data_IF_498887366823
#
_entry.id   IF_498887366823
#
_cell.length_a   1.000
_cell.length_b   1.000
_cell.length_c   1.000
_cell.angle_alpha   90.00
_cell.angle_beta   90.00
_cell.angle_gamma   90.00
#
_symmetry.space_group_name_H-M   'P 1'
#
loop_
_entity.id
_entity.type
_entity.pdbx_description
1 polymer ?
#
# COMPACT_ATOMS: atom_id res chain seq x y z
N UNK A 1 -11.56 -14.30 20.09
CA UNK A 1 -11.85 -14.18 18.90
C UNK A 1 -11.44 -13.11 17.81
N UNK A 2 -10.67 -13.47 16.99
CA UNK A 2 -10.41 -14.26 16.05
C UNK A 2 -11.29 -15.17 15.31
N UNK A 3 -11.66 -14.59 13.68
CA UNK A 3 -12.74 -14.81 13.09
C UNK A 3 -13.66 -13.60 12.68
N UNK A 4 -12.83 -12.36 11.97
CA UNK A 4 -14.15 -11.38 11.56
C UNK A 4 -13.23 -10.58 10.38
N UNK A 5 -12.37 -10.27 9.87
CA UNK A 5 -11.11 -9.27 9.21
C UNK A 5 -11.62 -9.69 7.90
N UNK A 6 -12.19 -10.99 7.16
CA UNK A 6 -12.97 -11.37 5.85
C UNK A 6 -14.33 -10.55 5.77
N UNK A 7 -15.06 -10.62 6.75
CA UNK A 7 -16.27 -9.69 6.16
C UNK A 7 -16.31 -8.32 6.67
N UNK A 8 -15.39 -7.47 6.95
CA UNK A 8 -14.70 -6.57 6.95
C UNK A 8 -14.35 -5.92 5.39
N UNK A 9 -13.67 -7.01 4.33
CA UNK A 9 -13.12 -6.46 3.17
C UNK A 9 -14.59 -6.78 2.49
N UNK A 10 -15.44 -7.28 2.61
CA UNK A 10 -16.41 -6.95 1.49
C UNK A 10 -17.40 -5.70 2.00
N UNK A 11 -17.83 -5.90 3.65
CA UNK A 11 -18.32 -4.50 4.20
C UNK A 11 -17.62 -3.52 3.96
N UNK A 12 -16.14 -3.36 4.47
CA UNK A 12 -15.40 -1.65 4.19
C UNK A 12 -15.29 -1.29 3.22
N UNK A 13 -15.12 -2.74 1.68
CA UNK A 13 -15.68 -2.32 0.14
C UNK A 13 -16.75 -1.37 0.21
N UNK A 14 -17.48 -1.94 1.03
CA UNK A 14 -18.51 -1.37 0.57
C UNK A 14 -19.03 0.27 1.40
N UNK A 15 -18.04 0.54 2.86
CA UNK A 15 -18.64 1.71 3.09
C UNK A 15 -17.59 2.57 2.34
N UNK A 16 -16.46 2.08 1.88
CA UNK A 16 -15.20 2.94 0.59
C UNK A 16 -15.49 3.55 -0.35
N UNK A 17 -16.77 2.43 -0.55
CA UNK A 17 -17.56 2.83 -2.24
C UNK A 17 -19.18 3.84 -2.04
N UNK A 18 -19.15 3.70 -0.80
CA UNK A 18 -20.85 4.99 -0.28
C UNK A 18 -19.93 6.25 0.11
N UNK A 19 -18.56 5.51 0.35
CA UNK A 19 -17.97 7.34 1.38
C UNK A 19 -17.04 7.95 0.33
N UNK A 20 -17.35 8.15 -1.10
CA UNK A 20 -16.32 8.90 -2.08
C UNK A 20 -17.32 9.87 -2.61
N UNK A 21 -17.84 10.75 -1.02
CA UNK A 21 -17.87 12.07 -1.04
C UNK A 21 -17.50 12.76 -0.08
N UNK A 22 -16.22 12.68 0.47
CA UNK A 22 -15.46 13.29 1.24
C UNK A 22 -13.53 13.05 1.35
N UNK A 23 -13.02 13.31 0.26
CA UNK A 23 -11.55 13.62 0.41
C UNK A 23 -11.31 15.41 0.86
N UNK A 24 -11.81 15.57 2.23
CA UNK A 24 -11.42 17.05 2.68
C UNK A 24 -9.84 16.83 2.94
N UNK A 25 -9.58 17.78 1.42
CA UNK A 25 -8.36 17.78 2.19
C UNK A 25 -8.25 19.41 2.77
N UNK A 26 -7.60 18.36 4.21
CA UNK A 26 -7.30 19.59 5.09
C UNK A 26 -5.98 20.50 4.69
N UNK A 27 -6.10 21.81 3.57
CA UNK A 27 -5.13 22.53 3.65
C UNK A 27 -5.04 23.57 5.48
N UNK A 28 -4.27 23.14 5.43
CA UNK A 28 -3.95 23.90 6.80
C UNK A 28 -3.34 25.66 5.81
N UNK A 29 -3.70 26.51 5.97
CA UNK A 29 -3.16 27.90 5.56
C UNK A 29 -1.53 27.94 6.41
N UNK A 30 -0.87 27.70 5.58
CA UNK A 30 0.74 28.85 5.72
C UNK A 30 0.69 30.12 6.34
N UNK A 31 1.21 30.25 8.00
CA UNK A 31 1.46 31.38 8.36
C UNK A 31 2.40 31.92 7.30
N UNK A 32 1.78 32.96 7.08
CA UNK A 32 2.76 34.24 6.36
C UNK A 32 3.85 34.83 7.28
N UNK A 33 5.15 34.27 7.01
CA UNK A 33 5.95 34.91 8.07
C UNK A 33 6.52 36.27 7.07
N UNK A 34 6.00 37.30 7.25
CA UNK A 34 6.37 38.83 6.61
C UNK A 34 7.92 39.06 7.15
N UNK A 35 8.42 39.43 5.66
CA UNK A 35 10.15 39.88 5.90
C UNK A 35 10.25 41.24 5.04
N UNK A 36 10.20 42.58 5.75
CA UNK A 36 10.17 43.49 5.04
C UNK A 36 11.57 44.17 4.11
N UNK A 37 11.06 44.85 3.05
CA UNK A 37 11.92 45.09 2.48
C UNK A 37 12.85 46.58 2.36
N UNK A 38 14.09 46.70 3.05
CA UNK A 38 14.45 48.03 2.51
C UNK A 38 16.45 47.61 3.12
N UNK A 39 16.92 47.88 1.64
CA UNK A 39 17.61 49.01 1.62
C UNK A 39 18.69 48.53 0.05
N UNK A 40 18.62 50.07 -0.10
CA UNK A 40 19.18 50.21 -1.92
C UNK A 40 20.61 50.68 -1.40
N UNK A 41 21.67 50.30 -1.71
CA UNK A 41 22.99 51.11 -1.73
C UNK A 41 23.82 50.62 -3.38
N UNK A 42 23.72 51.36 -3.99
CA UNK A 42 24.72 51.17 -5.41
C UNK A 42 25.96 52.15 -5.25
N UNK A 43 27.34 51.15 -5.68
CA UNK A 43 28.45 51.98 -5.80
C UNK A 43 29.49 50.87 -6.78
N UNK A 44 29.55 51.05 -8.19
CA UNK A 44 30.16 52.13 -8.26
C UNK A 44 31.65 50.82 -9.23
N UNK A 45 31.47 51.21 -10.51
CA UNK A 45 32.67 50.52 -11.07
C UNK A 45 34.16 50.98 -10.54
N UNK A 46 35.06 49.88 -10.44
CA UNK A 46 36.47 49.75 -10.62
C UNK A 46 37.06 48.82 -11.25
N UNK A 47 37.02 48.92 -12.71
CA UNK A 47 38.32 48.16 -13.61
C UNK A 47 39.67 47.81 -12.80
N UNK A 48 40.69 46.53 -12.27
CA UNK A 48 41.50 46.55 -13.11
C UNK A 48 42.27 44.91 -13.25
N UNK A 49 43.10 44.31 -14.02
CA UNK A 49 43.44 43.11 -14.31
C UNK A 49 44.30 42.83 -13.24
N UNK A 50 44.11 41.12 -13.28
CA UNK A 50 45.67 39.97 -12.80
C UNK A 50 45.63 38.91 -13.79
N UNK A 51 46.23 39.00 -14.55
CA UNK A 51 46.55 37.45 -15.31
C UNK A 51 48.06 37.12 -14.35
N UNK A 52 48.47 36.22 -13.27
CA UNK A 52 49.40 34.92 -13.49
C UNK A 52 49.03 33.82 -12.86
N UNK A 53 49.13 32.55 -14.01
CA UNK A 53 49.14 31.44 -12.94
C UNK A 53 49.97 31.29 -12.10
N UNK A 54 49.46 29.73 -10.86
CA UNK A 54 50.04 28.32 -11.10
C UNK A 54 49.17 26.68 -10.96
N UNK A 55 49.50 26.35 -11.61
CA UNK A 55 49.19 25.02 -11.69
C UNK A 55 49.49 23.98 -10.83
N UNK A 56 48.70 23.70 -9.77
CA UNK A 56 49.21 22.34 -9.10
C UNK A 56 47.83 21.58 -9.42
N UNK A 57 48.74 20.50 -10.14
CA UNK A 57 47.60 19.17 -10.62
C UNK A 57 48.33 18.18 -9.53
N UNK A 58 47.06 18.37 -8.60
CA UNK A 58 47.23 17.06 -7.69
C UNK A 58 46.05 16.35 -8.03
N UNK A 59 46.96 15.20 -8.69
CA UNK A 59 46.35 13.40 -8.87
C UNK A 59 46.13 13.25 -7.17
N UNK A 60 44.90 13.37 -7.00
CA UNK A 60 44.05 12.71 -6.60
C UNK A 60 43.89 11.53 -6.53
N UNK A 61 44.64 10.27 -6.23
CA UNK A 61 43.80 9.11 -6.41
C UNK A 61 42.68 8.81 -5.92
N UNK A 62 41.60 8.96 -6.39
CA UNK A 62 40.16 8.51 -5.94
C UNK A 62 39.53 7.20 -5.96
N UNK A 63 40.35 6.55 -4.86
CA UNK A 63 39.87 5.39 -4.24
C UNK A 63 38.13 4.88 -4.98
N UNK A 64 38.26 4.57 -5.91
CA UNK A 64 36.49 4.17 -6.02
C UNK A 64 36.12 3.40 -5.52
N UNK A 65 36.08 2.99 -4.23
CA UNK A 65 35.52 2.31 -3.00
C UNK A 65 34.22 1.62 -4.37
N UNK A 66 34.20 0.41 -5.22
CA UNK A 66 33.75 -0.17 -6.14
C UNK A 66 32.27 -1.16 -4.55
N UNK A 67 31.47 -0.17 -4.06
CA UNK A 67 30.54 -0.86 -3.29
C UNK A 67 30.37 -1.87 -4.18
N UNK A 68 30.54 -3.15 -3.55
CA UNK A 68 29.80 -4.69 -4.13
C UNK A 68 28.66 -4.39 -4.19
N UNK A 69 27.76 -4.39 -5.33
CA UNK A 69 26.47 -4.22 -5.58
C UNK A 69 25.70 -5.23 -5.06
N UNK A 70 25.18 -5.00 -4.02
CA UNK A 70 24.73 -6.13 -2.97
C UNK A 70 23.05 -6.49 -3.69
N UNK A 71 23.55 -8.18 -3.81
CA UNK A 71 22.38 -9.15 -4.70
C UNK A 71 20.99 -8.89 -4.07
N UNK A 72 20.00 -8.62 -4.64
CA UNK A 72 18.99 -8.77 -4.32
C UNK A 72 18.44 -9.91 -4.07
N UNK A 73 17.66 -9.75 -2.61
CA UNK A 73 17.19 -10.86 -1.95
C UNK A 73 16.33 -11.69 -3.10
N UNK A 74 16.76 -13.12 -2.55
CA UNK A 74 16.21 -14.18 -3.90
C UNK A 74 14.44 -14.03 -3.54
N UNK A 75 14.00 -13.73 -2.30
CA UNK A 75 12.32 -13.39 -2.42
C UNK A 75 12.07 -12.62 -2.96
N UNK A 76 12.68 -10.85 -2.83
CA UNK A 76 12.42 -9.96 -3.34
C UNK A 76 12.54 -10.25 -5.20
N UNK A 77 13.75 -10.44 -5.35
CA UNK A 77 14.01 -10.10 -6.89
C UNK A 77 12.76 -10.55 -7.73
N UNK A 78 12.03 -11.68 -7.82
CA UNK A 78 10.68 -11.59 -9.11
C UNK A 78 10.28 -10.59 -9.07
N UNK A 79 10.01 -9.50 -7.86
CA UNK A 79 9.47 -7.87 -7.60
C UNK A 79 9.91 -6.86 -7.71
N UNK A 80 11.24 -7.22 -7.55
CA UNK A 80 11.91 -5.48 -7.89
C UNK A 80 13.62 -6.24 -7.88
N UNK A 81 14.56 -4.97 -8.34
CA UNK A 81 15.59 -4.96 -8.25
C UNK A 81 16.42 -3.43 -7.64
N UNK A 82 17.69 -3.71 -6.90
CA UNK A 82 18.50 -3.25 -5.90
C UNK A 82 18.50 -2.40 -6.75
N UNK A 83 18.72 -0.39 -6.06
CA UNK A 83 19.00 0.54 -6.58
C UNK A 83 17.79 1.24 -8.52
N UNK A 84 16.91 -0.33 -8.75
CA UNK A 84 16.26 0.24 -9.83
C UNK A 84 14.93 0.67 -9.44
N UNK A 85 15.10 1.73 -9.97
CA UNK A 85 13.50 2.63 -9.71
C UNK A 85 12.17 1.88 -10.56
N UNK A 86 11.19 1.76 -10.49
CA UNK A 86 10.06 1.37 -11.18
C UNK A 86 9.00 2.44 -11.13
N UNK A 87 8.03 2.12 -11.82
CA UNK A 87 6.49 3.54 -11.77
C UNK A 87 5.77 2.55 -11.22
N UNK A 88 4.92 3.14 -10.49
CA UNK A 88 3.69 2.28 -9.52
C UNK A 88 2.29 3.11 -9.56
N UNK A 89 1.39 2.67 -9.20
CA UNK A 89 0.10 3.51 -9.46
C UNK A 89 -0.45 2.33 -7.63
N UNK A 90 -0.55 3.81 -7.26
CA UNK A 90 -1.28 3.99 -6.03
C UNK A 90 -3.20 3.86 -6.71
N UNK A 91 -4.02 2.73 -5.94
CA UNK A 91 -5.40 2.72 -6.89
C UNK A 91 -6.45 2.45 -6.17
N UNK A 92 -7.49 2.43 -6.41
CA UNK A 92 -8.45 1.50 -5.36
C UNK A 92 -9.10 0.27 -6.80
N UNK A 93 -9.88 -0.55 -6.37
CA UNK A 93 -10.93 -1.65 -6.77
C UNK A 93 -12.44 -0.27 -7.04
N UNK A 94 -12.77 -0.47 -7.81
CA UNK A 94 -13.82 0.51 -8.25
C UNK A 94 -15.30 -0.25 -8.66
N UNK A 95 -15.92 -0.87 -8.96
CA UNK A 95 -16.92 -1.48 -8.57
C UNK A 95 -17.49 -0.60 -9.80
N UNK A 96 -18.54 -1.43 -10.75
CA UNK A 96 -20.28 -0.57 -11.60
C UNK A 96 -20.63 -0.01 -10.22
N UNK A 97 -21.55 1.18 -10.61
CA UNK A 97 -22.10 1.74 -9.49
C UNK A 97 -23.87 0.94 -9.59
N UNK A 98 -24.20 0.27 -10.30
CA UNK A 98 -25.25 -0.57 -10.25
C UNK A 98 -24.95 -1.69 -9.01
N UNK A 99 -23.90 -2.20 -8.78
CA UNK A 99 -23.73 -3.09 -7.62
C UNK A 99 -24.22 -2.99 -6.17
N UNK A 100 -24.41 -1.51 -6.29
CA UNK A 100 -25.03 -0.98 -4.75
C UNK A 100 -26.21 -1.26 -4.61
N UNK A 101 -27.15 -1.77 -5.41
CA UNK A 101 -28.73 -2.19 -5.07
C UNK A 101 -28.39 -3.69 -4.38
N UNK A 102 -27.56 -4.35 -4.87
CA UNK A 102 -27.21 -5.50 -4.15
C UNK A 102 -26.46 -5.97 -2.99
N UNK A 103 -25.52 -4.42 -3.16
CA UNK A 103 -24.52 -4.62 -1.56
C UNK A 103 -25.89 -3.99 -0.73
N UNK A 104 -27.26 -3.30 -0.78
CA UNK A 104 -27.64 -2.81 0.20
C UNK A 104 -28.49 -3.54 0.86
N UNK A 105 -29.07 -4.73 -0.47
CA UNK A 105 -29.97 -5.50 -0.50
C UNK A 105 -29.26 -6.72 0.89
N UNK A 106 -28.56 -7.42 0.59
CA UNK A 106 -27.48 -8.10 1.51
C UNK A 106 -27.03 -7.32 2.81
N UNK A 107 -26.49 -6.12 3.13
CA UNK A 107 -26.26 -4.88 4.21
C UNK A 107 -27.63 -5.33 5.43
N UNK A 108 -28.88 -4.95 4.87
CA UNK A 108 -30.25 -5.44 4.93
C UNK A 108 -30.62 -6.27 5.65
N UNK A 109 -30.35 -7.82 4.84
CA UNK A 109 -30.38 -8.85 5.46
C UNK A 109 -29.14 -9.60 6.38
N UNK A 110 -28.02 -9.03 6.11
CA UNK A 110 -27.52 -9.16 7.14
C UNK A 110 -27.60 -8.16 8.65
N UNK A 111 -28.55 -7.21 8.76
CA UNK A 111 -28.91 -6.67 9.81
C UNK A 111 -29.99 -7.15 10.47
N UNK A 112 -30.90 -7.98 9.70
CA UNK A 112 -31.77 -9.06 10.01
C UNK A 112 -31.10 -10.12 10.49
N UNK A 113 -30.39 -11.18 9.93
CA UNK A 113 -29.75 -12.05 10.57
C UNK A 113 -28.48 -12.05 10.85
N UNK A 114 -27.90 -11.00 12.12
CA UNK A 114 -26.87 -11.33 12.70
C UNK A 114 -25.57 -12.44 12.60
N UNK A 115 -26.86 -13.09 13.76
CA UNK A 115 -26.00 -14.54 14.20
C UNK A 115 -25.15 -15.77 12.72
N UNK A 116 -26.51 -15.52 12.30
CA UNK A 116 -26.49 -16.21 10.84
C UNK A 116 -25.10 -15.87 10.02
N UNK A 117 -25.37 -14.40 9.85
CA UNK A 117 -24.26 -14.02 8.44
C UNK A 117 -23.01 -13.70 9.13
N UNK A 118 -22.71 -14.01 10.61
CA UNK A 118 -21.45 -14.11 11.15
C UNK A 118 -21.00 -15.52 10.89
N UNK A 119 -21.61 -16.76 10.95
CA UNK A 119 -21.44 -18.08 11.14
C UNK A 119 -21.30 -17.99 9.46
N UNK A 120 -22.28 -17.68 8.41
CA UNK A 120 -21.88 -17.82 7.38
C UNK A 120 -20.61 -17.81 6.86
N UNK A 121 -20.72 -16.64 7.41
CA UNK A 121 -19.03 -15.77 6.71
C UNK A 121 -17.61 -16.12 7.12
N UNK A 122 -17.71 -17.32 8.19
CA UNK A 122 -16.36 -18.04 8.82
C UNK A 122 -15.49 -18.24 8.24
N UNK A 123 -16.74 -19.16 6.94
CA UNK A 123 -15.88 -20.42 6.00
C UNK A 123 -15.98 -19.52 4.71
N UNK A 124 -16.27 -18.13 4.45
CA UNK A 124 -16.03 -17.18 3.33
C UNK A 124 -14.82 -16.92 2.96
N UNK A 125 -14.00 -16.89 1.76
CA UNK A 125 -12.71 -16.96 1.27
C UNK A 125 -12.56 -15.27 0.97
N UNK A 126 -11.13 -14.83 1.99
CA UNK A 126 -11.06 -13.42 1.75
C UNK A 126 -11.59 -12.59 0.29
N UNK A 127 -12.29 -11.19 0.29
CA UNK A 127 -12.10 -10.44 -0.62
C UNK A 127 -12.86 -11.11 -1.98
N UNK A 128 -13.60 -12.47 -2.02
CA UNK A 128 -14.48 -13.14 -2.99
C UNK A 128 -15.72 -12.95 -2.38
N UNK A 129 -17.12 -12.64 -3.22
CA UNK A 129 -18.15 -12.70 -3.02
C UNK A 129 -18.60 -14.04 -2.04
N UNK A 130 -19.28 -13.96 -1.13
CA UNK A 130 -19.95 -14.86 -0.40
C UNK A 130 -20.42 -16.23 -1.18
N UNK A 131 -20.61 -17.20 -0.75
CA UNK A 131 -21.81 -18.06 -1.74
C UNK A 131 -23.59 -17.87 -1.66
N UNK A 132 -23.67 -17.95 -2.49
CA UNK A 132 -25.52 -17.86 -2.76
C UNK A 132 -26.13 -18.42 -1.64
N UNK A 133 -27.11 -17.66 -0.97
CA UNK A 133 -27.89 -18.15 0.13
C UNK A 133 -29.46 -17.11 0.19
N UNK A 134 -30.27 -17.88 0.65
CA UNK A 134 -31.75 -16.81 0.63
C UNK A 134 -31.42 -15.90 1.49
N UNK A 135 -31.15 -16.30 2.85
CA UNK A 135 -30.42 -15.09 4.20
C UNK A 135 -29.73 -14.01 3.61
N UNK A 136 -29.07 -13.96 2.51
CA UNK A 136 -28.34 -12.85 1.42
C UNK A 136 -29.60 -12.08 1.10
N UNK A 137 -31.06 -12.10 1.08
CA UNK A 137 -31.39 -11.20 0.56
C UNK A 137 -31.69 -10.63 -0.78
N UNK A 138 -31.07 -11.56 -1.85
CA UNK A 138 -31.16 -11.78 -3.11
C UNK A 138 -31.99 -13.02 -3.47
N UNK A 139 -32.66 -12.82 -4.87
CA UNK A 139 -32.99 -14.15 -5.50
C UNK A 139 -31.58 -14.55 -6.20
N UNK A 140 -31.70 -16.15 -7.20
CA UNK A 140 -31.01 -16.28 -7.27
C UNK A 140 -30.77 -15.41 -8.58
N UNK A 141 -31.28 -14.86 -9.81
CA UNK A 141 -31.34 -14.44 -10.51
C UNK A 141 -30.47 -12.77 -10.31
N UNK A 142 -31.08 -12.31 -9.20
CA UNK A 142 -30.22 -11.32 -8.91
C UNK A 142 -28.81 -11.42 -8.21
N UNK A 143 -28.05 -12.56 -7.25
CA UNK A 143 -27.20 -12.67 -7.17
C UNK A 143 -26.24 -13.49 -8.24
N UNK A 144 -27.20 -13.47 -9.41
CA UNK A 144 -26.16 -13.98 -10.68
C UNK A 144 -25.82 -12.56 -11.57
N UNK A 145 -26.47 -11.78 -11.61
CA UNK A 145 -26.33 -10.33 -11.86
C UNK A 145 -25.37 -9.61 -10.93
N UNK A 146 -25.20 -9.78 -9.71
CA UNK A 146 -24.47 -9.21 -8.40
C UNK A 146 -22.74 -9.55 -9.08
N UNK A 147 -22.94 -10.78 -9.37
CA UNK A 147 -21.96 -11.41 -9.73
C UNK A 147 -21.71 -10.81 -10.94
N UNK A 148 -21.89 -10.85 -12.01
CA UNK A 148 -21.64 -10.22 -13.39
C UNK A 148 -21.31 -8.59 -12.91
N UNK A 149 -21.72 -7.91 -12.22
CA UNK A 149 -21.48 -6.78 -11.69
C UNK A 149 -19.77 -6.90 -11.00
N UNK A 150 -20.08 -7.38 -10.42
CA UNK A 150 -18.53 -8.22 -9.54
C UNK A 150 -17.62 -8.26 -10.25
N UNK A 151 -17.45 -9.41 -11.75
CA UNK A 151 -16.55 -9.31 -12.63
C UNK A 151 -16.33 -8.27 -13.27
N UNK A 152 -16.96 -7.15 -13.48
CA UNK A 152 -16.65 -6.03 -13.84
C UNK A 152 -15.92 -4.58 -13.28
N UNK A 153 -15.59 -5.51 -11.90
CA UNK A 153 -14.76 -4.08 -11.10
C UNK A 153 -13.26 -3.58 -12.08
N UNK A 154 -12.82 -2.85 -11.56
CA UNK A 154 -11.57 -1.90 -12.15
C UNK A 154 -10.97 -1.55 -11.45
N UNK A 155 -9.63 -1.92 -11.47
CA UNK A 155 -8.61 -1.03 -10.72
C UNK A 155 -8.64 0.44 -11.14
N UNK A 156 -8.69 1.39 -10.82
CA UNK A 156 -8.61 2.72 -10.87
C UNK A 156 -7.19 3.19 -10.15
N UNK A 157 -6.63 3.91 -11.14
CA UNK A 157 -4.59 4.49 -10.57
C UNK A 157 -5.75 5.72 -10.15
N UNK A 158 -4.84 6.05 -8.50
CA UNK A 158 -5.61 7.57 -7.90
C UNK A 158 -3.96 8.24 -8.23
N UNK A 159 -2.85 7.66 -7.94
CA UNK A 159 -1.70 8.53 -7.87
C UNK A 159 -0.73 7.53 -8.18
N UNK A 160 0.20 8.58 -8.73
CA UNK A 160 1.50 7.36 -9.97
C UNK A 160 2.52 7.62 -8.31
N UNK A 161 3.12 6.91 -8.11
CA UNK A 161 4.50 6.40 -7.49
C UNK A 161 5.64 6.30 -8.00
N UNK A 162 6.86 6.42 -7.31
CA UNK A 162 8.34 5.42 -7.87
C UNK A 162 8.05 4.30 -6.25
N UNK A 163 8.61 3.45 -6.53
CA UNK A 163 9.03 2.28 -5.98
C UNK A 163 10.68 1.88 -6.65
N UNK A 164 11.07 2.26 -5.25
CA UNK A 164 13.12 0.80 -5.39
C UNK A 164 12.79 0.04 -4.29
N UNK A 165 13.81 -0.88 -4.73
CA UNK A 165 14.31 -1.50 -3.47
C UNK A 165 15.94 -0.38 -2.82
N UNK A 166 16.26 -1.00 -1.20
CA UNK A 166 17.39 -0.07 -1.28
C UNK A 166 18.00 -0.98 -0.19
N UNK A 167 19.37 -1.38 0.27
CA UNK A 167 19.80 -1.28 1.15
C UNK A 167 20.56 -0.85 2.18
N UNK A 168 19.97 0.21 3.16
CA UNK A 168 20.37 1.04 4.20
C UNK A 168 21.30 1.00 4.68
N UNK A 169 21.37 -0.56 4.76
CA UNK A 169 22.73 -1.25 5.92
C UNK A 169 22.88 -2.38 5.56
N UNK A 170 24.32 -2.90 5.26
CA UNK A 170 24.42 -4.59 4.90
C UNK A 170 23.38 -5.28 5.22
N UNK A 171 23.00 -6.30 4.70
CA UNK A 171 21.95 -7.27 4.78
C UNK A 171 20.33 -7.25 5.56
N UNK A 172 20.08 -5.46 5.07
CA UNK A 172 18.70 -4.81 5.69
C UNK A 172 18.38 -3.75 4.48
N UNK A 173 17.06 -4.40 3.59
CA UNK A 173 16.47 -4.20 3.13
C UNK A 173 15.24 -3.13 2.95
N UNK A 174 15.04 -2.29 2.62
CA UNK A 174 13.84 -1.08 2.30
C UNK A 174 13.47 -1.09 0.93
N UNK A 175 11.75 -1.22 0.80
CA UNK A 175 11.07 -0.64 -0.25
C UNK A 175 10.78 0.35 0.12
N UNK A 176 11.35 1.98 -0.48
CA UNK A 176 11.03 3.27 -0.44
C UNK A 176 10.20 3.28 -1.86
N UNK A 177 9.29 3.96 -1.17
CA UNK A 177 7.87 4.02 -1.96
C UNK A 177 7.80 6.13 -2.10
N UNK A 178 7.77 6.55 -2.87
CA UNK A 178 7.20 8.12 -3.14
C UNK A 178 5.90 8.75 -2.45
N UNK A 179 5.93 9.13 -1.62
CA UNK A 179 4.32 10.14 -1.83
C UNK A 179 3.34 9.57 -0.94
N UNK A 180 2.27 9.23 -0.84
CA UNK A 180 1.39 8.59 -0.30
C UNK A 180 1.74 7.07 0.21
N UNK A 181 2.37 6.71 -0.51
CA UNK A 181 3.34 5.16 -0.26
C UNK A 181 4.52 5.31 0.79
N UNK A 182 4.72 6.41 1.17
CA UNK A 182 6.12 6.76 2.50
C UNK A 182 6.22 6.07 3.51
N UNK A 183 4.77 5.21 4.34
CA UNK A 183 5.02 4.64 5.64
C UNK A 183 5.62 3.47 4.90
N UNK A 184 5.60 3.14 3.86
CA UNK A 184 5.81 1.63 3.46
C UNK A 184 7.46 1.50 3.23
N UNK A 185 8.27 2.78 3.50
CA UNK A 185 9.67 2.99 3.37
C UNK A 185 9.75 3.08 4.97
N UNK A 186 9.47 2.93 5.83
CA UNK A 186 9.65 3.07 7.59
C UNK A 186 9.78 0.97 7.67
N UNK A 187 9.97 0.51 6.83
CA UNK A 187 10.04 -0.62 7.31
C UNK A 187 11.06 -1.87 6.61
N UNK A 188 11.62 -2.54 7.10
CA UNK A 188 13.27 -3.21 6.74
C UNK A 188 13.23 -4.65 6.87
N UNK A 189 13.29 -5.26 5.56
CA UNK A 189 13.47 -6.73 5.30
C UNK A 189 14.45 -7.29 5.86
N UNK A 190 14.29 -8.34 6.60
CA UNK A 190 15.73 -9.02 7.00
C UNK A 190 15.42 -10.89 6.23
N UNK A 191 16.44 -10.52 5.00
CA UNK A 191 16.09 -12.08 4.53
C UNK A 191 16.63 -13.23 5.25
N UNK A 192 18.13 -13.44 6.27
CA UNK A 192 18.08 -14.06 7.10
C UNK A 192 17.20 -14.63 8.07
N UNK A 193 15.84 -13.86 8.45
CA UNK A 193 14.62 -14.21 9.59
C UNK A 193 13.65 -13.84 8.94
N UNK A 194 13.54 -13.63 7.39
CA UNK A 194 11.91 -13.55 6.44
C UNK A 194 11.20 -12.31 7.15
N UNK A 195 11.49 -11.58 7.86
CA UNK A 195 10.54 -10.58 8.33
C UNK A 195 11.13 -8.96 8.19
N UNK A 196 9.74 -8.48 8.12
CA UNK A 196 9.80 -6.79 8.44
C UNK A 196 9.80 -6.55 9.55
N UNK A 197 10.48 -5.68 9.95
CA UNK A 197 10.39 -4.54 11.35
C UNK A 197 10.07 -3.61 10.92
N UNK A 198 9.02 -3.08 11.56
CA UNK A 198 8.63 -1.60 11.72
C UNK A 198 8.67 -0.60 12.88
N UNK A 199 8.15 0.45 13.41
CA UNK A 199 8.58 0.99 14.29
C UNK A 199 7.12 0.51 15.04
N UNK A 200 6.54 -0.65 15.04
CA UNK A 200 5.63 -1.14 15.72
C UNK A 200 5.94 -2.54 16.40
N UNK A 201 6.55 -2.96 15.50
CA UNK A 201 7.41 -4.08 15.75
C UNK A 201 7.54 -5.48 14.77
N UNK A 202 7.84 -6.54 15.08
CA UNK A 202 8.28 -7.42 13.99
C UNK A 202 7.04 -7.86 13.02
N UNK A 203 6.66 -7.45 11.83
CA UNK A 203 5.72 -8.41 11.02
C UNK A 203 6.32 -9.56 10.51
N UNK A 204 6.06 -10.81 10.88
CA UNK A 204 6.10 -12.41 11.17
C UNK A 204 5.50 -13.28 9.54
N UNK A 205 6.44 -13.50 8.79
CA UNK A 205 5.65 -14.04 7.80
C UNK A 205 4.53 -15.09 8.04
N UNK A 206 3.36 -14.84 7.25
CA UNK A 206 1.98 -16.04 7.39
C UNK A 206 1.86 -16.97 5.64
N UNK A 207 0.55 -17.29 6.02
CA UNK A 207 0.63 -18.14 4.51
C UNK A 207 0.62 -17.49 3.91
N UNK A 208 1.18 -17.99 2.64
CA UNK A 208 1.58 -16.99 0.92
C UNK A 208 0.32 -17.15 0.43
N UNK A 209 0.00 -16.21 -0.32
CA UNK A 209 -1.09 -15.90 -0.84
C UNK A 209 -1.38 -16.66 -2.20
N UNK A 210 -2.62 -17.32 -2.71
CA UNK A 210 -3.04 -17.81 -3.76
C UNK A 210 -4.58 -17.07 -4.24
N UNK A 211 -4.14 -15.65 -4.79
CA UNK A 211 -5.51 -15.15 -4.64
C UNK A 211 -6.60 -15.56 -6.09
N UNK A 212 -8.02 -16.19 -6.08
CA UNK A 212 -8.45 -16.36 -6.97
C UNK A 212 -8.90 -15.34 -7.80
N UNK A 213 -9.21 -15.52 -9.17
CA UNK A 213 -9.88 -14.58 -9.67
C UNK A 213 -10.90 -13.79 -9.60
N UNK A 214 -11.66 -14.61 -8.70
CA UNK A 214 -12.64 -13.34 -8.40
C UNK A 214 -12.70 -12.88 -7.13
N UNK A 215 -11.26 -12.97 -6.79
CA UNK A 215 -10.74 -12.04 -5.49
C UNK A 215 -11.43 -10.39 -5.72
N UNK A 216 -10.86 -9.47 -4.99
CA UNK A 216 -11.31 -7.82 -5.02
C UNK A 216 -10.14 -7.38 -5.99
N UNK A 217 -8.65 -7.80 -5.87
CA UNK A 217 -7.83 -7.55 -6.69
C UNK A 217 -7.73 -8.68 -8.17
N UNK A 218 -8.21 -9.34 -8.02
CA UNK A 218 -8.34 -10.49 -9.23
C UNK A 218 -7.07 -11.47 -8.87
N UNK A 219 -7.03 -12.77 -9.28
CA UNK A 219 -5.94 -13.35 -9.51
C UNK A 219 -4.38 -13.08 -9.18
N UNK A 220 -3.43 -13.30 -8.28
CA UNK A 220 -2.41 -12.90 -8.01
C UNK A 220 -1.63 -13.97 -6.81
N UNK A 221 -0.33 -13.99 -7.21
CA UNK A 221 0.29 -14.57 -6.10
C UNK A 221 1.53 -14.04 -5.10
N UNK A 222 1.80 -14.50 -3.87
CA UNK A 222 2.74 -13.60 -3.61
C UNK A 222 3.06 -14.01 -1.81
N UNK A 223 3.43 -13.30 -1.02
CA UNK A 223 3.78 -13.23 0.38
C UNK A 223 3.52 -11.82 0.86
N UNK A 224 3.24 -12.40 2.23
CA UNK A 224 2.55 -11.70 3.28
C UNK A 224 3.18 -11.88 4.93
N UNK A 225 3.14 -10.63 5.21
CA UNK A 225 4.21 -10.50 7.15
C UNK A 225 2.83 -9.90 7.89
N UNK A 226 2.72 -10.19 8.85
CA UNK A 226 2.10 -9.74 9.52
C UNK A 226 2.63 -9.23 11.32
N UNK A 227 2.18 -8.19 11.59
CA UNK A 227 2.66 -7.90 13.03
C UNK A 227 1.01 -7.38 13.67
N UNK A 228 0.75 -8.30 15.10
CA UNK A 228 -0.43 -8.34 15.40
C UNK A 228 0.16 -7.74 17.18
N UNK A 229 -0.48 -7.11 17.40
CA UNK A 229 -0.71 -6.58 19.13
C UNK A 229 -1.96 -6.48 19.48
N UNK A 230 -2.56 -7.33 20.78
CA UNK A 230 -3.72 -7.20 21.16
C UNK A 230 -3.45 -6.87 22.70
N UNK A 231 -3.65 -5.52 23.09
CA UNK A 231 -3.52 -5.05 24.63
C UNK A 231 -4.83 -4.37 25.23
N UNK A 232 -4.96 -4.49 26.28
CA UNK A 232 -6.50 -3.66 27.44
C UNK A 232 -6.31 -2.41 26.00
N UNK A 233 -5.30 -1.47 26.07
CA UNK A 233 -5.54 0.03 25.85
C UNK A 233 -5.25 -0.39 24.29
N UNK A 234 -4.95 -1.05 23.79
CA UNK A 234 -4.62 -0.68 22.38
C UNK A 234 -4.21 -2.11 22.01
N UNK A 235 -4.95 -1.97 20.47
CA UNK A 235 -5.04 -3.25 19.42
C UNK A 235 -4.45 -2.19 17.79
N UNK A 236 -3.25 -3.37 17.61
CA UNK A 236 -2.55 -2.92 16.70
C UNK A 236 -2.32 -3.73 15.54
N UNK A 237 -2.55 -3.72 14.15
CA UNK A 237 -2.62 -5.26 13.31
C UNK A 237 -2.02 -3.95 12.13
N UNK A 238 -0.96 -4.56 11.38
CA UNK A 238 -0.09 -4.35 10.53
C UNK A 238 0.16 -4.82 9.74
N UNK A 239 -0.15 -5.25 8.21
CA UNK A 239 0.46 -6.39 7.54
C UNK A 239 1.19 -5.48 5.98
N UNK A 240 2.46 -6.12 5.60
CA UNK A 240 2.97 -5.78 4.29
C UNK A 240 2.51 -7.27 3.18
N UNK A 241 2.14 -7.11 2.34
CA UNK A 241 2.07 -8.06 1.02
C UNK A 241 2.70 -8.10 0.08
N UNK A 242 3.58 -8.42 -0.89
CA UNK A 242 4.09 -8.26 -2.00
C UNK A 242 3.72 -9.22 -2.42
N UNK A 243 3.57 -9.01 -4.55
CA UNK A 243 3.48 -10.54 -5.38
C UNK A 243 3.36 -9.78 -6.84
N UNK A 244 2.49 -10.88 -7.47
CA UNK A 244 2.76 -10.73 -8.72
C UNK A 244 0.87 -11.60 -9.43
N UNK A 245 0.65 -10.48 -10.25
CA UNK A 245 -0.55 -11.00 -11.10
C UNK A 245 -0.41 -12.10 -11.97
N UNK A 246 -1.59 -12.76 -11.93
CA UNK A 246 -1.58 -13.84 -12.58
C UNK A 246 -1.33 -13.89 -14.18
N UNK A 247 -1.27 -12.49 -14.84
CA UNK A 247 -1.14 -12.11 -16.53
C UNK A 247 0.25 -11.44 -16.46
N UNK A 248 0.82 -11.51 -15.00
CA UNK A 248 2.88 -11.51 -15.01
C UNK A 248 2.77 -9.86 -15.51
N UNK A 249 2.36 -9.41 -15.77
CA UNK A 249 2.46 -7.75 -16.61
C UNK A 249 2.73 -6.76 -15.17
N UNK A 250 2.14 -6.76 -14.15
CA UNK A 250 2.09 -5.90 -12.85
C UNK A 250 2.41 -6.64 -11.65
N UNK A 251 3.10 -6.35 -10.88
CA UNK A 251 3.49 -6.36 -9.28
C UNK A 251 2.08 -6.45 -8.82
N UNK A 252 2.15 -6.50 -7.12
CA UNK A 252 1.17 -5.58 -6.46
C UNK A 252 1.82 -5.51 -5.27
N UNK A 253 2.04 -4.18 -4.60
CA UNK A 253 2.37 -3.84 -2.88
C UNK A 253 0.56 -3.48 -1.75
N UNK A 254 0.83 -4.48 -0.84
CA UNK A 254 -0.55 -3.71 -0.19
C UNK A 254 0.02 -3.71 1.02
N UNK A 255 -0.25 -2.40 1.29
CA UNK A 255 0.29 -2.15 2.96
C UNK A 255 -1.10 -1.63 3.90
N UNK A 256 -1.33 -2.26 4.72
CA UNK A 256 -2.33 -1.68 6.04
C UNK A 256 -2.40 -1.27 7.54
N UNK A 257 -2.31 -0.98 7.84
CA UNK A 257 -2.30 -0.22 9.65
C UNK A 257 -3.76 -0.21 9.80
N UNK A 258 -4.31 -0.62 10.85
CA UNK A 258 -5.36 -0.38 11.64
C UNK A 258 -4.59 -0.39 13.08
N UNK A 259 -4.83 0.34 13.98
CA UNK A 259 -5.25 0.96 15.31
C UNK A 259 -6.44 1.37 15.92
N UNK A 260 -6.98 0.85 16.85
CA UNK A 260 -7.86 1.02 17.47
C UNK A 260 -7.93 0.71 19.45
N UNK A 261 -8.17 1.65 20.61
CA UNK A 261 -8.40 1.91 21.99
C UNK A 261 -9.73 2.00 21.97
N UNK A 262 -10.42 0.84 22.93
CA UNK A 262 -11.69 0.75 23.92
C UNK A 262 -12.76 1.24 22.87
N UNK A 263 -12.85 -0.14 21.73
CA UNK A 263 -13.33 0.49 20.60
C UNK A 263 -13.35 1.29 19.43
N UNK A 264 -12.73 2.77 19.75
CA UNK A 264 -12.34 4.06 18.57
C UNK A 264 -11.53 3.16 18.23
N UNK A 265 -11.63 3.41 16.37
CA UNK A 265 -10.26 3.59 15.35
C UNK A 265 -9.59 4.83 15.62
N UNK A 266 -7.88 4.46 15.85
CA UNK A 266 -6.70 5.56 15.89
C UNK A 266 -6.43 5.37 14.11
N UNK A 267 -6.47 4.50 13.74
CA UNK A 267 -5.83 4.67 12.37
C UNK A 267 -6.37 3.40 11.29
N UNK A 268 -6.38 3.66 10.38
CA UNK A 268 -7.23 3.12 9.30
C UNK A 268 -6.71 3.20 8.03
N UNK A 269 -5.54 2.72 7.46
CA UNK A 269 -4.69 3.31 6.27
C UNK A 269 -4.49 1.75 5.59
N UNK A 270 -4.66 2.07 4.12
CA UNK A 270 -4.51 0.89 3.50
C UNK A 270 -3.76 1.58 2.27
N UNK A 271 -3.12 0.90 1.56
CA UNK A 271 -2.40 0.91 0.28
C UNK A 271 -2.55 0.14 -0.33
N UNK A 272 -2.84 -0.11 -1.76
CA UNK A 272 -2.77 -0.80 -2.62
C UNK A 272 -1.56 -0.40 -4.06
N UNK A 273 -0.62 -0.87 -4.29
CA UNK A 273 0.10 0.12 -5.46
C UNK A 273 0.34 -1.28 -5.82
N UNK A 274 -0.20 -0.92 -7.34
CA UNK A 274 0.14 -1.90 -8.69
C UNK A 274 1.33 -1.14 -9.47
N UNK A 275 2.39 -2.04 -10.02
CA UNK A 275 3.57 -1.63 -10.31
C UNK A 275 4.34 -2.73 -11.43
N UNK A 276 4.84 -2.34 -12.30
CA UNK A 276 5.92 -2.89 -13.25
C UNK A 276 7.07 -3.86 -12.76
N UNK A 277 7.10 -4.95 -13.10
CA UNK A 277 7.99 -5.78 -12.65
C UNK A 277 9.40 -5.69 -13.25
N UNK A 278 10.04 -5.71 -12.53
CA UNK A 278 12.22 -5.84 -13.45
C UNK A 278 11.74 -5.95 -14.52
N UNK A 279 12.51 -5.90 -15.73
CA UNK A 279 12.77 -5.76 -16.77
C UNK A 279 13.82 -7.08 -16.75
N UNK A 280 13.23 -8.41 -17.50
CA UNK A 280 14.13 -9.58 -17.65
C UNK A 280 15.31 -9.58 -17.77
#
# INVERSE_FOLDING_TARGET
MWHGELDRLTLALAAKIANVRTISVGVQPLATISISPTQVMKFSMISKTLKLSLLLVGYGLSVSSASAASKTPPLLAPYLAVDKAVKGEVGAIVPPKEINKYIAKVQAAAKNHTEWHKEFAKNAKPGVPLPFHENLGLTKEEYADYLKLWDQRQFKAVQQVVIRLEEPKPGEWMIRVSGVGMQVSLLRYDPATDVFKSPNGELKRIEDIDAEERSILGAWKGHEWRYENNSEFISTKENLAIGMFKDAKHCVLIYRLQESTSGHRLADKSLVIRFTPPAK
#
